data_IF_321565536969
#
_entry.id   IF_321565536969
#
_cell.length_a   1.000
_cell.length_b   1.000
_cell.length_c   1.000
_cell.angle_alpha   90.00
_cell.angle_beta   90.00
_cell.angle_gamma   90.00
#
_symmetry.space_group_name_H-M   'P 1'
#
loop_
_entity.id
_entity.type
_entity.pdbx_description
1 polymer ?
#
# COMPACT_ATOMS: atom_id res chain seq x y z
N UNK A 1 1.68 3.03 16.60
CA UNK A 1 2.96 1.91 15.83
C UNK A 1 3.59 1.04 16.73
N UNK A 2 3.92 -0.08 16.45
CA UNK A 2 4.69 -0.95 16.96
C UNK A 2 5.99 -0.29 16.51
N UNK A 3 7.24 -0.70 17.71
CA UNK A 3 8.88 -0.72 17.46
C UNK A 3 9.17 -1.58 15.98
N UNK A 4 8.57 -2.58 15.83
CA UNK A 4 8.94 -3.59 14.34
C UNK A 4 8.70 -2.50 13.18
N UNK A 5 7.15 -2.17 13.35
CA UNK A 5 7.21 -1.03 12.22
C UNK A 5 7.77 0.26 12.05
N UNK A 6 8.41 0.48 13.05
CA UNK A 6 9.30 1.59 12.90
C UNK A 6 10.52 1.18 12.31
N UNK A 7 11.25 -0.09 12.31
CA UNK A 7 12.52 -0.96 12.11
C UNK A 7 12.32 -1.39 10.63
N UNK A 8 11.09 -1.90 9.86
CA UNK A 8 10.40 -1.87 8.87
C UNK A 8 9.67 -0.71 7.95
N UNK A 9 10.37 0.57 7.40
CA UNK A 9 9.89 1.58 6.98
C UNK A 9 9.24 1.55 5.48
N UNK A 10 10.16 0.59 4.94
CA UNK A 10 10.01 0.12 3.34
C UNK A 10 8.59 -0.93 3.32
N UNK A 11 7.03 -0.47 2.71
CA UNK A 11 6.27 -1.60 2.82
C UNK A 11 5.84 -1.70 1.67
N UNK A 12 5.43 -2.88 0.91
CA UNK A 12 4.76 -2.91 -0.35
C UNK A 12 3.20 -3.26 0.31
N UNK A 13 2.40 -2.25 -0.35
CA UNK A 13 1.12 -1.91 -0.29
C UNK A 13 0.34 -2.62 -1.75
N UNK A 14 -0.82 -2.95 -1.18
CA UNK A 14 -1.89 -3.54 -2.44
C UNK A 14 -2.58 -2.45 -2.54
N UNK A 15 -2.87 -1.24 -3.74
CA UNK A 15 -3.99 -1.13 -4.51
C UNK A 15 -4.98 -1.32 -4.62
N UNK A 16 -6.41 -1.20 -3.78
CA UNK A 16 -7.46 -1.61 -4.49
C UNK A 16 -7.72 -0.56 -4.97
N UNK A 17 -8.08 -0.75 -6.31
CA UNK A 17 -9.19 0.52 -6.82
C UNK A 17 -10.58 0.47 -6.46
N UNK A 18 -11.32 1.09 -5.61
CA UNK A 18 -12.67 0.83 -5.00
C UNK A 18 -13.51 1.67 -6.17
N UNK A 19 -13.77 0.77 -7.12
CA UNK A 19 -14.33 0.97 -7.96
C UNK A 19 -16.46 0.42 -7.96
N UNK A 20 -16.09 -0.08 -6.71
CA UNK A 20 -17.92 -0.56 -5.88
C UNK A 20 -18.27 -0.10 -5.08
N UNK A 21 -18.23 0.84 -4.42
CA UNK A 21 -19.38 1.43 -3.26
C UNK A 21 -19.71 2.60 -4.15
N UNK A 22 -20.79 2.85 -5.25
CA UNK A 22 -22.00 3.13 -5.26
C UNK A 22 -22.90 2.91 -3.95
N UNK A 23 -22.47 3.85 -2.85
CA UNK A 23 -23.58 3.76 -1.88
C UNK A 23 -24.27 5.02 -1.58
N UNK A 24 -25.53 5.15 -1.31
CA UNK A 24 -26.08 6.79 -1.66
C UNK A 24 -26.04 6.91 -0.13
N UNK A 25 -24.88 7.54 0.21
CA UNK A 25 -24.46 8.22 1.52
C UNK A 25 -22.87 9.24 1.27
N UNK A 26 -23.58 10.36 0.92
CA UNK A 26 -22.24 11.44 -0.15
C UNK A 26 -21.61 11.85 1.52
N UNK A 27 -21.08 11.33 1.82
CA UNK A 27 -19.44 11.36 2.57
C UNK A 27 -18.50 10.39 1.37
N UNK A 28 -17.97 10.82 0.16
CA UNK A 28 -16.61 10.34 -0.26
C UNK A 28 -15.58 10.92 0.53
N UNK A 29 -15.21 10.50 1.29
CA UNK A 29 -13.48 10.41 2.03
C UNK A 29 -13.24 9.39 0.92
N UNK A 30 -12.38 9.54 -0.09
CA UNK A 30 -11.68 9.23 -1.48
C UNK A 30 -10.11 8.74 -0.93
N UNK A 31 -10.59 7.75 0.19
CA UNK A 31 -9.37 6.79 1.10
C UNK A 31 -8.88 5.92 0.12
N UNK A 32 -8.41 5.94 -0.79
CA UNK A 32 -7.70 4.73 -1.26
C UNK A 32 -7.41 3.12 -0.53
N UNK A 33 -8.19 2.53 -0.24
CA UNK A 33 -8.09 1.63 0.98
C UNK A 33 -6.66 0.77 0.05
N UNK A 34 -5.27 1.00 0.59
CA UNK A 34 -4.31 0.27 0.43
C UNK A 34 -3.75 -0.68 1.81
N UNK A 35 -3.74 -1.64 1.56
CA UNK A 35 -3.45 -2.91 2.23
C UNK A 35 -2.28 -3.14 2.26
N UNK A 36 -1.47 -3.23 3.36
CA UNK A 36 0.40 -3.65 3.77
C UNK A 36 0.27 -5.18 3.76
N UNK A 37 0.92 -5.36 2.40
CA UNK A 37 1.12 -6.44 2.27
C UNK A 37 2.25 -7.20 2.66
N UNK A 38 3.65 -6.84 2.76
CA UNK A 38 4.65 -6.99 3.46
C UNK A 38 5.75 -5.48 4.12
N UNK A 39 6.25 -5.86 4.79
CA UNK A 39 7.17 -4.45 5.69
C UNK A 39 8.44 -5.40 5.26
N UNK A 40 9.85 -4.24 5.02
CA UNK A 40 11.34 -4.63 4.97
C UNK A 40 11.71 -3.35 5.47
N UNK A 41 13.15 -3.72 6.24
CA UNK A 41 14.07 -3.00 6.45
C UNK A 41 14.96 -2.04 5.86
N UNK A 42 15.39 -2.75 4.74
CA UNK A 42 16.07 -2.28 3.30
C UNK A 42 15.02 -2.67 2.24
N UNK A 43 15.30 -1.12 1.54
CA UNK A 43 14.96 -1.21 0.32
C UNK A 43 14.94 -2.23 -0.95
N UNK A 44 15.84 -2.92 -1.06
CA UNK A 44 16.60 -3.88 -1.63
C UNK A 44 15.62 -5.14 -1.93
N UNK A 45 15.72 -5.54 -0.22
CA UNK A 45 14.70 -6.79 0.03
C UNK A 45 13.48 -6.52 -0.99
N UNK A 46 12.96 -5.24 -0.86
CA UNK A 46 11.69 -5.40 -1.04
C UNK A 46 11.38 -5.10 -2.46
N UNK A 47 12.46 -4.14 -2.92
CA UNK A 47 12.49 -4.33 -4.37
C UNK A 47 12.23 -5.94 -4.98
N UNK A 48 13.35 -6.59 -4.59
CA UNK A 48 13.48 -8.10 -5.08
C UNK A 48 11.81 -8.76 -4.75
N UNK A 49 11.34 -8.66 -3.54
CA UNK A 49 10.04 -9.05 -3.46
C UNK A 49 9.21 -9.01 -4.42
N UNK A 50 9.15 -6.95 -4.64
CA UNK A 50 8.05 -6.73 -5.47
C UNK A 50 7.98 -7.30 -7.23
N UNK A 51 9.59 -7.45 -7.38
CA UNK A 51 9.46 -7.79 -8.84
C UNK A 51 8.95 -9.11 -9.00
N UNK A 52 9.15 -10.32 -7.79
CA UNK A 52 8.61 -11.69 -7.85
C UNK A 52 6.83 -11.54 -7.58
N UNK A 53 6.46 -11.05 -6.61
CA UNK A 53 4.87 -10.25 -6.59
C UNK A 53 4.53 -10.17 -8.00
N UNK A 54 5.01 -9.18 -8.66
CA UNK A 54 4.61 -8.56 -10.09
C UNK A 54 4.78 -9.39 -11.02
N UNK A 55 5.29 -10.46 -10.92
CA UNK A 55 5.46 -11.75 -11.53
C UNK A 55 4.66 -12.54 -11.47
N UNK A 56 4.38 -12.93 -10.53
CA UNK A 56 3.03 -14.09 -9.70
C UNK A 56 1.86 -13.28 -10.20
N UNK A 57 1.55 -11.96 -9.71
CA UNK A 57 0.14 -11.62 -9.49
C UNK A 57 -0.01 -10.18 -10.64
N UNK A 58 -0.10 -10.37 -12.24
CA UNK A 58 -1.06 -9.27 -13.03
C UNK A 58 -2.04 -8.56 -12.68
N UNK A 59 -2.49 -9.04 -12.12
CA UNK A 59 -4.20 -8.45 -12.26
C UNK A 59 -4.18 -7.22 -11.02
N UNK A 60 -3.21 -6.88 -10.26
CA UNK A 60 -2.96 -6.64 -9.01
C UNK A 60 -1.99 -5.29 -9.56
N UNK A 61 -2.48 -3.98 -8.90
CA UNK A 61 -1.33 -2.77 -8.57
C UNK A 61 -0.88 -2.45 -7.26
N UNK A 62 0.56 -2.80 -7.18
CA UNK A 62 1.30 -2.95 -6.01
C UNK A 62 2.29 -1.46 -6.33
N UNK A 63 2.75 -1.01 -4.76
CA UNK A 63 3.11 0.15 -4.69
C UNK A 63 4.32 -0.19 -3.76
N UNK A 64 5.48 0.08 -3.83
CA UNK A 64 6.63 0.20 -2.29
C UNK A 64 6.84 1.46 -2.05
N UNK A 65 6.36 2.00 -0.31
CA UNK A 65 6.07 3.14 0.08
C UNK A 65 7.40 3.05 0.75
N UNK A 66 7.92 4.32 1.28
CA UNK A 66 8.16 4.57 2.85
C UNK A 66 7.18 5.02 4.01
N UNK A 67 6.83 3.87 4.74
CA UNK A 67 6.30 4.37 5.33
C UNK A 67 6.62 4.50 6.79
N UNK A 68 7.02 5.65 7.40
CA UNK A 68 7.56 6.17 8.88
C UNK A 68 6.43 6.51 9.78
N UNK A 69 5.03 6.60 9.35
CA UNK A 69 3.73 6.89 10.01
C UNK A 69 3.18 5.66 10.66
N UNK A 70 3.06 4.33 9.99
CA UNK A 70 2.19 3.34 9.92
C UNK A 70 1.07 4.04 8.75
N UNK A 71 0.73 3.11 7.95
CA UNK A 71 0.08 3.25 6.24
C UNK A 71 -1.42 4.16 7.44
N UNK A 72 -1.46 4.87 7.30
CA UNK A 72 -2.95 5.63 8.04
C UNK A 72 -3.94 6.35 6.64
N UNK A 73 -2.98 7.25 6.27
CA UNK A 73 -3.17 7.98 5.26
C UNK A 73 -2.12 7.70 4.37
N UNK A 74 -2.64 7.77 3.05
CA UNK A 74 -1.91 7.84 1.58
C UNK A 74 -2.61 9.22 1.57
N UNK A 75 -2.27 10.47 0.73
CA UNK A 75 -2.59 11.17 -0.17
C UNK A 75 -3.23 11.08 -1.10
N UNK A 76 -4.22 10.81 -1.52
CA UNK A 76 -4.76 11.20 -2.95
C UNK A 76 -4.26 11.84 -3.90
N UNK A 77 -3.44 10.80 -4.65
CA UNK A 77 -2.31 10.95 -5.93
C UNK A 77 -3.10 10.58 -6.49
N UNK A 78 -3.54 12.26 -7.01
CA UNK A 78 -4.55 12.30 -8.61
C UNK A 78 -3.07 12.37 -9.78
N UNK A 79 -3.37 11.30 -9.93
CA UNK A 79 -2.57 10.78 -11.59
C UNK A 79 -3.36 11.18 -12.70
#
# INVERSE_FOLDING_TARGET
MTYFQQLHPWCIIRVLSNEQLLDNAGINSGVQQSNVVARFRRRNDAVAYFQVLQHSIKNIKFLIIFDVQGVRNLPDMKL
#
